data_IF_188970256610
#
_entry.id   IF_188970256610
#
_cell.length_a   1.000
_cell.length_b   1.000
_cell.length_c   1.000
_cell.angle_alpha   90.00
_cell.angle_beta   90.00
_cell.angle_gamma   90.00
#
_symmetry.space_group_name_H-M   'P 1'
#
loop_
_entity.id
_entity.type
_entity.pdbx_description
1 polymer ?
#
# COMPACT_ATOMS: atom_id res chain seq x y z
N UNK A 1 -19.21 6.70 1.23
CA UNK A 1 -19.28 7.83 1.59
C UNK A 1 -19.16 8.79 0.15
N UNK A 2 -19.66 7.76 -1.31
CA UNK A 2 -19.37 9.00 -2.34
C UNK A 2 -18.05 9.05 -3.28
N UNK A 3 -16.87 8.51 -2.40
CA UNK A 3 -16.10 8.23 -3.65
C UNK A 3 -15.29 6.90 -3.98
N UNK A 4 -14.54 7.06 -5.31
CA UNK A 4 -14.14 5.89 -5.66
C UNK A 4 -12.80 5.16 -5.14
N UNK A 5 -12.72 3.91 -4.25
CA UNK A 5 -12.15 3.18 -3.36
C UNK A 5 -11.81 1.91 -4.23
N UNK A 6 -10.36 1.85 -4.41
CA UNK A 6 -9.75 0.17 -5.39
C UNK A 6 -10.42 0.26 -6.35
N UNK A 7 -10.45 1.10 -7.19
CA UNK A 7 -11.08 1.13 -8.46
C UNK A 7 -12.78 0.96 -8.75
N UNK A 8 -13.58 0.85 -7.47
CA UNK A 8 -15.05 0.68 -7.84
C UNK A 8 -15.10 -0.80 -7.22
N UNK A 9 -16.50 -0.63 -6.99
CA UNK A 9 -17.47 -2.19 -6.78
C UNK A 9 -16.81 -3.55 -7.01
N UNK A 10 -16.34 -2.97 -8.33
CA UNK A 10 -16.13 -4.56 -9.00
C UNK A 10 -14.76 -4.12 -9.68
N UNK A 11 -13.77 -3.16 -8.95
CA UNK A 11 -12.21 -3.22 -8.93
C UNK A 11 -11.21 -4.89 -9.42
N UNK A 12 -10.41 -4.17 -10.04
CA UNK A 12 -9.19 -5.60 -10.25
C UNK A 12 -9.24 -6.01 -9.56
N UNK A 13 -9.48 -6.53 -8.16
CA UNK A 13 -9.10 -7.24 -6.88
C UNK A 13 -9.89 -8.52 -6.88
N UNK A 14 -11.09 -8.23 -7.68
CA UNK A 14 -12.50 -9.15 -7.75
C UNK A 14 -12.26 -9.76 -9.22
N UNK A 15 -11.08 -9.34 -10.21
CA UNK A 15 -11.48 -9.85 -11.55
C UNK A 15 -10.29 -11.16 -11.65
N UNK A 16 -10.46 -11.82 -12.53
CA UNK A 16 -9.45 -12.78 -13.05
C UNK A 16 -8.83 -12.49 -13.92
N UNK A 17 -7.58 -12.87 -13.62
CA UNK A 17 -6.08 -12.48 -14.67
C UNK A 17 -5.71 -13.80 -15.11
N UNK A 18 -5.21 -13.76 -16.52
CA UNK A 18 -4.50 -14.84 -17.03
C UNK A 18 -3.44 -14.65 -16.22
N UNK A 19 -2.57 -16.41 -16.06
CA UNK A 19 -1.22 -16.35 -15.54
C UNK A 19 -0.97 -17.05 -16.19
N UNK A 20 0.55 -16.68 -15.93
CA UNK A 20 1.32 -17.12 -17.09
C UNK A 20 2.80 -17.84 -16.32
N UNK A 21 3.34 -18.43 -15.42
CA UNK A 21 4.54 -18.65 -15.10
C UNK A 21 5.47 -18.74 -15.82
N UNK A 22 6.42 -17.91 -15.35
CA UNK A 22 7.91 -17.73 -16.81
C UNK A 22 8.98 -18.71 -16.36
N UNK A 23 8.78 -18.91 -15.11
CA UNK A 23 9.90 -19.42 -14.41
C UNK A 23 9.64 -20.62 -12.93
N UNK A 24 10.30 -21.13 -12.61
CA UNK A 24 10.02 -21.48 -11.08
C UNK A 24 9.78 -20.21 -9.94
N UNK A 25 10.14 -19.03 -10.17
CA UNK A 25 10.15 -17.82 -9.12
C UNK A 25 9.36 -16.69 -9.44
N UNK A 26 9.24 -16.81 -10.59
CA UNK A 26 8.26 -15.80 -11.68
C UNK A 26 7.07 -15.95 -12.41
N UNK A 27 6.40 -15.17 -11.96
CA UNK A 27 4.76 -15.22 -12.58
C UNK A 27 4.63 -14.20 -12.78
N UNK A 28 3.90 -13.84 -14.12
CA UNK A 28 3.29 -12.80 -14.60
C UNK A 28 1.74 -12.53 -14.59
N UNK A 29 0.78 -11.89 -14.42
CA UNK A 29 -0.39 -12.07 -14.06
C UNK A 29 -0.75 -10.81 -15.09
N UNK A 30 -1.67 -11.13 -15.97
CA UNK A 30 -2.39 -9.96 -17.39
C UNK A 30 -4.03 -10.10 -17.34
N UNK A 31 -4.17 -8.78 -17.20
CA UNK A 31 -5.68 -8.05 -17.70
C UNK A 31 -6.03 -7.17 -18.55
N UNK A 32 -6.91 -7.69 -18.49
CA UNK A 32 -7.22 -6.40 -19.91
C UNK A 32 -9.17 -6.16 -19.39
N UNK A 33 -8.48 -4.85 -18.99
CA UNK A 33 -9.88 -3.66 -18.61
C UNK A 33 -10.48 -3.18 -20.02
N UNK A 34 -12.00 -3.53 -20.34
CA UNK A 34 -12.48 -2.57 -21.46
C UNK A 34 -12.85 -1.48 -21.32
N UNK A 35 -12.52 -0.69 -22.02
CA UNK A 35 -12.73 0.79 -21.95
C UNK A 35 -14.72 1.10 -21.22
N UNK A 36 -14.57 1.83 -19.89
CA UNK A 36 -15.54 1.91 -19.30
C UNK A 36 -15.67 1.17 -18.01
N UNK A 37 -14.70 0.61 -18.06
CA UNK A 37 -14.74 -0.54 -16.98
C UNK A 37 -14.62 0.22 -15.65
N UNK A 38 -15.44 0.08 -14.40
CA UNK A 38 -15.99 0.63 -13.36
C UNK A 38 -15.76 2.38 -13.56
N UNK A 39 -16.35 3.03 -14.83
CA UNK A 39 -16.23 4.22 -15.44
C UNK A 39 -15.12 4.75 -15.76
N UNK A 40 -13.96 4.02 -15.88
CA UNK A 40 -12.80 4.42 -16.26
C UNK A 40 -12.53 4.53 -17.59
N UNK A 41 -11.85 5.79 -18.45
CA UNK A 41 -12.26 5.27 -19.96
C UNK A 41 -10.73 4.65 -20.57
N UNK A 42 -10.58 4.03 -21.46
CA UNK A 42 -9.55 3.44 -22.22
C UNK A 42 -9.53 1.83 -22.06
N UNK A 43 -9.16 0.99 -23.21
CA UNK A 43 -9.03 -0.37 -22.96
C UNK A 43 -7.36 0.08 -22.43
N UNK A 44 -7.24 -0.81 -21.23
CA UNK A 44 -5.94 -0.93 -20.04
C UNK A 44 -5.76 -2.57 -20.59
N UNK A 45 -4.42 -2.48 -20.75
CA UNK A 45 -3.87 -3.99 -20.62
C UNK A 45 -2.88 -3.78 -19.64
N UNK A 46 -3.16 -4.02 -18.11
CA UNK A 46 -2.81 -4.10 -17.05
C UNK A 46 -1.83 -5.55 -16.63
N UNK A 47 -0.30 -5.09 -16.41
CA UNK A 47 0.65 -6.94 -16.13
C UNK A 47 0.83 -6.50 -14.54
N UNK A 48 0.91 -7.49 -13.49
CA UNK A 48 1.94 -7.61 -12.29
C UNK A 48 2.99 -8.71 -12.71
N UNK A 49 3.59 -8.44 -12.30
CA UNK A 49 4.66 -9.75 -12.46
C UNK A 49 5.47 -9.72 -10.45
N UNK A 50 5.36 -10.98 -10.26
CA UNK A 50 5.94 -11.26 -9.34
C UNK A 50 6.86 -12.37 -9.14
N UNK A 51 8.44 -11.79 -8.69
CA UNK A 51 9.28 -12.28 -8.57
C UNK A 51 9.82 -12.80 -7.55
N UNK A 52 10.33 -14.24 -6.80
CA UNK A 52 11.14 -14.34 -5.56
C UNK A 52 12.45 -14.59 -6.22
N UNK A 53 13.08 -13.83 -4.91
CA UNK A 53 14.63 -13.94 -4.94
C UNK A 53 15.22 -14.33 -4.31
N UNK A 54 16.48 -14.64 -4.62
CA UNK A 54 17.41 -15.76 -3.68
C UNK A 54 17.83 -14.71 -2.52
N UNK A 55 17.75 -13.35 -2.28
CA UNK A 55 18.27 -12.87 -1.42
C UNK A 55 16.89 -12.55 -0.23
N UNK A 56 15.85 -13.52 -0.58
CA UNK A 56 14.93 -13.11 0.43
C UNK A 56 13.18 -11.97 -0.13
N UNK A 57 13.32 -11.63 -1.01
CA UNK A 57 12.86 -10.76 -1.16
C UNK A 57 11.12 -11.32 -2.32
N UNK A 58 10.44 -10.67 -2.49
CA UNK A 58 9.46 -10.33 -3.24
C UNK A 58 9.34 -9.48 -4.29
N UNK A 59 9.80 -9.44 -5.77
CA UNK A 59 9.75 -7.89 -6.49
C UNK A 59 8.64 -8.16 -6.87
N UNK A 60 7.62 -6.80 -6.90
CA UNK A 60 6.66 -6.86 -7.88
C UNK A 60 6.36 -5.62 -8.85
N UNK A 61 6.68 -6.06 -10.27
CA UNK A 61 6.34 -4.92 -10.94
C UNK A 61 5.19 -4.62 -11.87
N UNK A 62 4.77 -3.55 -11.79
CA UNK A 62 3.14 -2.93 -12.56
C UNK A 62 3.54 -2.39 -13.66
N UNK A 63 2.88 -2.84 -14.41
CA UNK A 63 2.93 -2.01 -15.76
C UNK A 63 1.54 -2.01 -16.93
N UNK A 64 1.39 -1.17 -17.44
CA UNK A 64 0.10 -0.76 -18.15
C UNK A 64 0.32 0.15 -19.29
N UNK A 65 -0.38 -0.07 -20.36
CA UNK A 65 -0.77 0.72 -21.65
C UNK A 65 -2.36 0.89 -21.71
N UNK A 66 -2.35 2.02 -22.74
CA UNK A 66 -3.92 2.39 -22.87
C UNK A 66 -4.13 2.89 -24.44
N UNK A 67 -5.14 2.64 -24.67
CA UNK A 67 -5.44 3.53 -26.48
C UNK A 67 -6.26 4.93 -25.93
N UNK A 68 -7.24 5.11 -24.71
CA UNK A 68 -7.33 6.83 -24.20
C UNK A 68 -6.43 7.01 -23.03
N UNK A 69 -6.82 8.58 -22.79
CA UNK A 69 -6.18 8.97 -21.50
C UNK A 69 -7.26 8.40 -20.55
N UNK A 70 -6.29 7.70 -19.49
CA UNK A 70 -7.11 6.95 -17.99
C UNK A 70 -6.03 7.59 -16.98
N UNK A 71 -6.67 7.01 -15.64
CA UNK A 71 -5.70 7.13 -14.77
C UNK A 71 -5.66 5.76 -14.19
N UNK A 72 -4.25 5.40 -13.53
CA UNK A 72 -3.99 4.55 -12.76
C UNK A 72 -2.94 4.24 -12.11
N UNK A 73 -2.93 3.98 -10.63
CA UNK A 73 -2.16 3.60 -9.67
C UNK A 73 -2.33 2.15 -8.86
N UNK A 74 -1.91 1.65 -9.13
CA UNK A 74 -1.36 -0.02 -8.90
C UNK A 74 -0.85 0.13 -7.89
N UNK A 75 -1.51 -0.69 -6.57
CA UNK A 75 -0.42 -0.91 -5.15
C UNK A 75 -0.72 -2.89 -5.13
N UNK A 76 0.01 -3.00 -4.06
CA UNK A 76 -0.11 -4.47 -3.27
C UNK A 76 -0.59 -4.06 -1.69
N UNK A 77 -2.17 -5.22 -1.82
CA UNK A 77 -2.71 -4.64 -0.51
C UNK A 77 -2.69 -5.63 0.13
N UNK A 78 -1.52 -6.38 0.60
CA UNK A 78 -0.99 -7.05 1.95
C UNK A 78 -1.00 -7.03 2.80
N UNK A 79 -2.07 -8.12 3.61
CA UNK A 79 -1.85 -7.56 5.60
C UNK A 79 -0.78 -8.72 5.73
N UNK A 80 0.19 -7.81 6.32
CA UNK A 80 1.34 -8.37 7.20
C UNK A 80 1.22 -8.77 8.91
N UNK A 81 1.29 -9.76 9.44
CA UNK A 81 1.68 -10.00 10.64
C UNK A 81 2.92 -10.96 10.77
N UNK A 82 3.76 -9.94 11.31
CA UNK A 82 5.14 -10.95 11.11
C UNK A 82 5.26 -11.69 12.14
N UNK A 83 4.43 -11.36 13.68
CA UNK A 83 4.66 -12.52 14.59
C UNK A 83 4.19 -13.97 14.30
N UNK A 84 3.91 -14.02 13.07
CA UNK A 84 3.68 -15.57 12.66
C UNK A 84 2.03 -15.74 13.55
N UNK A 85 1.38 -15.38 14.41
CA UNK A 85 0.27 -15.79 14.78
C UNK A 85 -0.79 -14.40 14.31
N UNK A 86 -1.49 -14.21 13.47
CA UNK A 86 -2.27 -13.20 12.71
C UNK A 86 -4.10 -13.88 13.40
N UNK A 87 -3.69 -14.26 14.48
CA UNK A 87 -5.22 -14.34 15.50
C UNK A 87 -4.96 -13.05 16.64
N UNK A 88 -3.61 -12.71 16.81
CA UNK A 88 -3.04 -11.03 17.48
C UNK A 88 -3.23 -9.63 16.56
N UNK A 89 -3.07 -8.75 17.47
CA UNK A 89 -2.85 -8.07 16.48
C UNK A 89 -1.92 -7.74 16.31
N UNK A 90 -1.12 -6.62 15.52
CA UNK A 90 0.23 -6.26 14.83
C UNK A 90 0.41 -5.23 15.24
N UNK A 91 -0.12 -4.74 16.41
CA UNK A 91 0.25 -3.19 16.80
C UNK A 91 1.57 -2.74 17.96
N UNK A 92 1.92 -4.62 18.21
CA UNK A 92 3.22 -4.41 18.78
C UNK A 92 4.74 -4.12 17.65
N UNK A 93 4.00 -4.30 16.63
CA UNK A 93 5.40 -4.00 15.76
C UNK A 93 5.83 -2.63 15.24
N UNK A 94 7.22 -2.69 15.51
CA UNK A 94 7.77 -1.61 15.23
C UNK A 94 8.20 -1.37 13.85
N UNK A 95 7.85 -0.29 13.79
CA UNK A 95 7.10 0.28 12.33
C UNK A 95 8.28 1.78 12.15
N UNK A 96 9.28 1.56 11.05
CA UNK A 96 10.20 3.08 10.49
C UNK A 96 9.34 3.75 9.09
N UNK A 97 9.55 4.97 8.87
CA UNK A 97 8.72 5.30 7.22
C UNK A 97 9.86 6.32 7.04
N UNK A 98 10.88 6.13 5.73
CA UNK A 98 10.96 7.23 5.23
C UNK A 98 9.80 8.63 4.57
N UNK A 99 9.98 9.66 5.30
CA UNK A 99 8.78 10.05 5.11
C UNK A 99 8.85 11.39 6.44
N UNK A 100 8.94 12.60 5.78
CA UNK A 100 9.43 13.72 6.97
C UNK A 100 7.49 14.19 6.43
N UNK A 101 6.39 13.71 5.62
CA UNK A 101 5.47 14.71 5.34
C UNK A 101 4.47 13.66 5.40
N UNK A 102 3.16 14.15 5.41
CA UNK A 102 2.01 12.91 4.93
C UNK A 102 0.83 13.66 4.15
N UNK A 103 -0.11 12.84 3.60
CA UNK A 103 -1.39 13.99 3.03
C UNK A 103 -2.33 13.41 4.08
N UNK A 104 -3.00 14.37 4.59
CA UNK A 104 -3.94 14.34 5.68
C UNK A 104 -5.50 13.85 4.81
N UNK A 105 -6.21 13.19 5.56
CA UNK A 105 -7.52 12.97 5.02
C UNK A 105 -8.75 13.78 5.98
N UNK A 106 -9.44 14.00 5.57
CA UNK A 106 -10.86 14.60 6.15
C UNK A 106 -11.56 12.99 6.71
N UNK A 107 -12.75 13.44 7.75
CA UNK A 107 -13.57 12.27 8.42
C UNK A 107 -14.39 11.32 7.49
N UNK A 108 -14.33 11.55 5.90
CA UNK A 108 -14.90 10.90 4.70
C UNK A 108 -13.48 9.81 4.08
N UNK A 109 -12.47 9.59 4.49
CA UNK A 109 -10.81 9.77 4.10
C UNK A 109 -10.63 10.00 3.09
N UNK A 110 -11.09 11.41 2.41
CA UNK A 110 -10.76 11.98 1.22
C UNK A 110 -9.78 12.56 1.55
N UNK A 111 -8.68 12.62 0.77
CA UNK A 111 -7.41 13.76 1.24
C UNK A 111 -7.41 15.32 0.79
N UNK A 112 -7.14 16.27 1.70
CA UNK A 112 -7.47 17.48 1.58
C UNK A 112 -6.79 18.42 0.85
N UNK A 113 -5.74 17.53 0.10
CA UNK A 113 -5.20 18.35 -0.38
C UNK A 113 -4.02 18.73 -0.25
N UNK A 114 -3.67 19.35 1.30
CA UNK A 114 -2.29 19.52 1.78
C UNK A 114 -1.34 18.41 1.33
N UNK A 115 0.13 18.70 1.94
CA UNK A 115 1.44 17.93 2.71
C UNK A 115 1.97 18.36 3.43
N UNK A 116 1.48 17.57 4.60
CA UNK A 116 1.96 18.08 6.26
C UNK A 116 2.81 17.97 6.92
N UNK A 117 3.65 17.87 7.61
CA UNK A 117 4.74 17.36 8.85
C UNK A 117 4.48 16.39 9.51
N UNK A 118 5.21 15.44 9.54
CA UNK A 118 4.92 14.11 10.38
C UNK A 118 5.73 14.72 12.19
N UNK A 119 6.54 15.66 12.23
CA UNK A 119 7.22 16.24 12.94
C UNK A 119 6.23 16.43 14.55
N UNK A 120 7.09 15.90 15.54
CA UNK A 120 5.76 16.26 16.84
C UNK A 120 4.75 15.66 16.76
N UNK A 121 4.25 14.83 16.01
CA UNK A 121 2.97 14.23 15.49
C UNK A 121 2.72 12.54 15.84
N UNK A 122 1.50 11.87 16.21
CA UNK A 122 1.45 10.86 16.12
C UNK A 122 2.30 10.18 14.95
N UNK A 123 1.69 10.98 14.17
CA UNK A 123 2.03 10.30 12.30
C UNK A 123 3.74 10.10 11.85
N UNK A 124 5.07 10.47 13.49
CA UNK A 124 6.42 10.60 12.64
C UNK A 124 7.19 9.10 13.27
N UNK A 125 7.16 8.60 12.29
CA UNK A 125 8.07 7.25 12.06
C UNK A 125 9.13 7.20 11.40
N UNK A 126 9.60 8.50 11.46
CA UNK A 126 10.98 8.74 10.99
C UNK A 126 12.04 8.37 12.14
N UNK A 127 11.66 8.26 13.34
CA UNK A 127 12.53 7.05 14.36
C UNK A 127 11.75 5.84 14.74
N UNK A 128 11.97 4.68 14.54
CA UNK A 128 11.30 3.40 14.57
C UNK A 128 10.57 3.89 16.11
N UNK A 129 9.21 3.09 15.82
CA UNK A 129 8.55 2.89 17.23
C UNK A 129 7.70 1.66 17.04
N UNK A 130 6.70 1.68 18.13
CA UNK A 130 5.98 0.60 17.98
C UNK A 130 4.56 1.39 17.37
N UNK A 131 4.03 0.68 16.42
CA UNK A 131 2.69 1.16 16.16
C UNK A 131 1.11 1.22 16.85
N UNK A 132 1.22 0.77 18.44
CA UNK A 132 0.69 0.96 19.40
C UNK A 132 0.82 1.74 20.06
N UNK A 133 1.85 2.71 19.98
CA UNK A 133 2.35 4.13 21.18
C UNK A 133 1.36 4.63 20.78
N UNK A 134 0.79 5.50 20.13
CA UNK A 134 -0.06 5.96 18.97
C UNK A 134 -1.38 5.74 18.82
N UNK A 135 -1.44 4.91 18.29
CA UNK A 135 -2.44 4.34 17.20
C UNK A 135 -3.94 4.62 18.05
N UNK A 136 -3.88 4.88 19.56
CA UNK A 136 -5.41 4.90 20.04
C UNK A 136 -5.50 6.44 20.41
N UNK A 137 -4.35 7.47 19.89
CA UNK A 137 -4.56 8.89 20.37
C UNK A 137 -6.03 9.77 19.25
N UNK A 138 -6.66 9.32 19.68
CA UNK A 138 -8.11 9.74 18.98
C UNK A 138 -8.40 11.64 19.52
N UNK A 139 -7.47 11.89 20.30
CA UNK A 139 -7.32 13.45 20.79
C UNK A 139 -6.60 14.17 19.24
N UNK A 140 -5.85 13.08 18.40
CA UNK A 140 -5.43 13.71 17.34
C UNK A 140 -6.26 13.62 15.88
N UNK A 141 -6.46 14.39 15.30
CA UNK A 141 -7.47 14.81 14.15
C UNK A 141 -7.72 13.67 13.43
N UNK A 142 -6.33 12.89 12.79
CA UNK A 142 -6.13 12.40 11.83
C UNK A 142 -6.10 10.92 12.26
N UNK A 143 -5.95 10.47 13.81
CA UNK A 143 -5.92 9.13 14.18
C UNK A 143 -7.14 9.35 14.49
N UNK A 144 -8.23 10.13 14.72
CA UNK A 144 -9.60 9.99 14.71
C UNK A 144 -9.92 9.73 13.03
N UNK A 145 -9.85 10.54 12.43
CA UNK A 145 -10.31 9.87 10.97
C UNK A 145 -10.26 8.91 10.30
N UNK A 146 -8.75 7.85 10.50
CA UNK A 146 -8.34 7.12 10.07
C UNK A 146 -8.76 5.63 10.87
N UNK A 147 -9.64 5.96 12.02
CA UNK A 147 -9.74 4.87 13.16
C UNK A 147 -8.72 4.26 13.40
N UNK A 148 -7.13 5.08 13.25
CA UNK A 148 -5.95 4.48 13.55
C UNK A 148 -4.79 5.03 12.13
N UNK A 149 -3.95 4.68 12.03
CA UNK A 149 -3.28 4.82 10.83
C UNK A 149 -4.44 4.09 9.52
N UNK A 150 -4.26 5.32 8.73
CA UNK A 150 -4.95 4.27 6.98
C UNK A 150 -4.42 6.02 6.39
N UNK A 151 -3.49 6.51 6.19
CA UNK A 151 -3.30 7.47 5.53
C UNK A 151 -1.52 7.47 4.75
N UNK A 152 -1.71 8.09 3.74
CA UNK A 152 -0.16 8.24 2.44
C UNK A 152 0.62 8.86 3.12
N UNK A 153 1.47 8.59 3.38
CA UNK A 153 3.04 8.88 3.96
C UNK A 153 3.55 9.47 2.62
N UNK A 154 4.64 10.75 2.33
CA UNK A 154 4.98 11.08 1.36
C UNK A 154 6.77 10.90 1.53
N UNK A 155 6.98 9.94 0.63
CA UNK A 155 8.60 9.12 0.53
C UNK A 155 9.89 9.87 0.23
N UNK A 156 10.65 10.08 1.00
CA UNK A 156 11.84 10.95 0.96
C UNK A 156 12.81 10.44 0.11
N UNK A 157 12.68 9.08 -0.48
CA UNK A 157 13.61 8.64 -1.46
C UNK A 157 13.23 8.72 -2.98
N UNK A 158 12.10 9.47 -3.14
CA UNK A 158 12.33 9.97 -4.48
C UNK A 158 12.41 9.53 -5.26
N UNK A 159 11.32 7.78 -5.61
CA UNK A 159 11.67 7.00 -6.25
C UNK A 159 13.22 5.87 -6.37
N UNK A 160 13.89 5.89 -5.10
CA UNK A 160 15.14 5.70 -5.57
C UNK A 160 15.07 4.19 -4.81
N UNK A 161 15.16 3.23 -5.75
CA UNK A 161 14.87 1.72 -5.27
C UNK A 161 16.10 1.07 -4.47
N UNK A 162 17.32 2.10 -4.03
CA UNK A 162 18.34 1.66 -3.70
C UNK A 162 18.08 2.06 -1.46
N UNK A 163 17.03 2.94 -1.65
CA UNK A 163 16.71 3.53 -0.11
C UNK A 163 15.63 2.71 0.45
N UNK A 164 15.68 2.49 1.49
CA UNK A 164 14.45 1.43 2.64
C UNK A 164 13.43 2.99 2.08
N UNK A 165 12.02 2.56 2.41
CA UNK A 165 11.15 3.79 2.03
C UNK A 165 10.55 3.24 3.72
N UNK A 166 10.39 2.25 3.82
CA UNK A 166 9.68 1.42 5.17
C UNK A 166 10.54 0.49 5.62
N UNK A 167 10.03 -0.05 7.15
CA UNK A 167 10.39 -1.33 7.73
C UNK A 167 9.88 -1.78 9.05
N UNK A 168 9.26 -2.79 8.65
CA UNK A 168 7.95 -3.53 10.15
C UNK A 168 9.16 -4.30 10.77
N UNK A 169 8.94 -4.54 11.92
CA UNK A 169 9.45 -5.63 12.54
C UNK A 169 8.84 -5.85 13.73
N UNK A 170 8.97 -7.35 13.92
CA UNK A 170 8.32 -8.24 14.65
C UNK A 170 8.98 -8.14 16.16
N UNK A 171 8.69 -7.87 17.07
CA UNK A 171 9.38 -8.07 18.39
C UNK A 171 9.98 -9.29 19.12
N UNK A 172 8.08 -10.44 18.45
CA UNK A 172 8.02 -11.30 19.00
C UNK A 172 9.26 -12.31 18.46
N UNK A 173 9.00 -12.16 16.88
CA UNK A 173 9.72 -13.50 15.81
C UNK A 173 10.94 -12.85 15.60
N UNK A 174 11.10 -11.68 15.85
CA UNK A 174 11.89 -10.94 15.13
C UNK A 174 12.03 -10.97 13.58
N UNK A 175 11.58 -11.35 12.82
CA UNK A 175 11.06 -11.20 11.39
C UNK A 175 11.07 -9.62 11.29
N UNK A 176 11.91 -9.49 10.01
CA UNK A 176 11.84 -7.88 9.32
C UNK A 176 11.35 -8.02 8.22
N UNK A 177 10.78 -6.88 7.95
CA UNK A 177 10.29 -6.23 6.37
C UNK A 177 10.44 -5.07 6.18
N UNK A 178 11.41 -5.05 5.01
CA UNK A 178 11.93 -3.55 4.34
C UNK A 178 11.07 -3.59 3.33
N UNK A 179 10.39 -2.38 2.85
CA UNK A 179 10.04 -2.21 1.77
C UNK A 179 10.77 -1.07 0.72
N UNK A 180 11.03 -1.36 -0.86
CA UNK A 180 11.69 -0.50 -1.07
C UNK A 180 10.66 -0.02 -2.39
N UNK A 181 10.77 1.01 -3.19
CA UNK A 181 9.63 1.19 -4.47
C UNK A 181 10.17 2.55 -5.25
N UNK A 182 9.91 2.52 -6.07
CA UNK A 182 10.08 4.08 -6.90
C UNK A 182 8.61 4.94 -6.81
N UNK A 183 7.92 4.29 -6.01
CA UNK A 183 6.54 5.15 -6.18
C UNK A 183 6.98 6.22 -5.00
N UNK A 184 6.18 7.61 -5.17
CA UNK A 184 6.12 8.89 -4.57
C UNK A 184 5.53 8.87 -3.03
N UNK A 185 5.14 7.74 -2.58
CA UNK A 185 4.49 7.05 -1.31
C UNK A 185 3.34 6.30 -0.44
N UNK A 186 3.46 6.01 -0.09
CA UNK A 186 2.70 4.42 0.55
C UNK A 186 1.84 4.85 1.50
N UNK A 187 0.79 3.91 1.15
CA UNK A 187 -0.40 3.95 2.53
C UNK A 187 -0.16 3.09 3.61
N UNK A 188 -0.25 3.54 4.62
CA UNK A 188 -0.04 2.52 5.92
C UNK A 188 -1.38 2.04 6.67
N UNK A 189 -1.82 1.09 6.58
CA UNK A 189 -3.40 0.84 7.20
C UNK A 189 -2.94 -0.11 8.23
N UNK A 190 -3.50 -0.22 9.45
CA UNK A 190 -3.28 -0.97 10.63
C UNK A 190 -4.52 -2.01 10.86
N UNK A 191 -5.38 -2.49 9.53
CA UNK A 191 -6.06 -3.50 9.65
C UNK A 191 -7.96 -2.65 10.75
N UNK A 192 -7.71 -1.51 10.54
CA UNK A 192 -9.07 -0.61 11.37
C UNK A 192 -10.02 -1.32 11.51
N UNK A 193 -10.60 -1.90 10.50
CA UNK A 193 -11.65 -2.23 9.97
C UNK A 193 -11.75 -3.69 10.05
N UNK A 194 -11.30 -4.29 10.24
CA UNK A 194 -11.12 -6.11 10.51
C UNK A 194 -12.15 -5.81 11.52
N UNK A 195 -12.99 -6.76 11.57
CA UNK A 195 -14.45 -7.16 12.82
C UNK A 195 -14.43 -8.52 13.16
N UNK A 196 -13.87 -9.52 12.79
CA UNK A 196 -13.86 -10.66 13.20
C UNK A 196 -14.86 -11.66 12.43
N UNK A 197 -15.50 -11.22 11.41
CA UNK A 197 -16.31 -11.72 10.78
C UNK A 197 -15.05 -12.66 9.44
N UNK A 198 -14.78 -12.24 9.47
CA UNK A 198 -13.77 -12.97 8.02
C UNK A 198 -12.48 -14.24 8.98
N UNK A 199 -12.69 -15.07 8.20
CA UNK A 199 -12.63 -16.54 8.68
C UNK A 199 -10.96 -16.82 7.48
N UNK A 200 -9.91 -16.77 7.94
CA UNK A 200 -8.45 -16.83 6.69
C UNK A 200 -8.22 -18.18 6.86
N UNK A 201 -7.19 -18.42 6.17
CA UNK A 201 -6.26 -19.67 6.12
C UNK A 201 -6.25 -20.42 7.50
N UNK A 202 -6.26 -21.52 7.81
CA UNK A 202 -6.75 -22.61 9.02
C UNK A 202 -7.75 -22.26 10.08
N UNK A 203 -8.94 -21.77 9.51
CA UNK A 203 -9.84 -20.93 9.82
C UNK A 203 -9.58 -19.99 10.53
N UNK A 204 -8.67 -19.48 10.83
CA UNK A 204 -7.93 -17.99 11.72
C UNK A 204 -8.73 -16.56 11.32
N UNK A 205 -9.60 -16.61 13.24
CA UNK A 205 -10.44 -15.50 12.50
C UNK A 205 -9.87 -13.75 12.72
N UNK A 206 -10.03 -13.12 11.53
CA UNK A 206 -8.56 -11.84 11.79
C UNK A 206 -9.75 -10.57 12.27
N UNK A 207 -9.47 -10.41 13.49
CA UNK A 207 -9.46 -9.26 14.38
C UNK A 207 -9.33 -7.58 14.23
N UNK A 208 -9.62 -7.14 14.54
CA UNK A 208 -9.04 -5.34 14.21
C UNK A 208 -7.67 -5.34 14.51
N UNK A 209 -6.63 -4.55 13.90
CA UNK A 209 -5.19 -4.48 13.83
C UNK A 209 -4.77 -6.01 13.96
N UNK A 210 -5.35 -6.99 13.23
CA UNK A 210 -4.15 -8.27 13.15
C UNK A 210 -3.42 -7.82 12.05
N UNK A 211 -3.39 -7.14 11.53
CA UNK A 211 -2.05 -6.79 10.40
C UNK A 211 -1.69 -5.74 9.89
N UNK A 212 -0.36 -5.17 9.44
CA UNK A 212 -0.08 -3.99 8.86
C UNK A 212 -0.62 -4.01 6.81
N UNK A 213 -0.83 -3.09 6.36
CA UNK A 213 -0.55 -2.86 5.36
C UNK A 213 0.62 -1.97 4.94
N UNK A 214 1.56 -1.81 3.63
CA UNK A 214 2.29 -1.37 3.49
C UNK A 214 2.16 -1.22 1.46
N UNK A 215 1.25 -0.06 1.57
CA UNK A 215 0.86 -0.03 0.14
C UNK A 215 1.52 0.90 -0.89
N UNK A 216 2.28 0.42 -1.62
CA UNK A 216 3.26 1.56 -2.39
C UNK A 216 2.87 2.26 -3.60
N UNK A 217 2.92 3.86 -3.46
CA UNK A 217 1.53 4.14 -4.57
C UNK A 217 1.80 5.57 -4.82
N UNK A 218 1.24 6.25 -6.32
CA UNK A 218 1.14 7.73 -6.12
C UNK A 218 -0.47 8.22 -4.90
N UNK A 219 -0.55 9.41 -4.51
CA UNK A 219 -1.19 9.68 -3.31
C UNK A 219 -2.86 9.91 -3.73
N UNK A 220 -3.41 9.46 -2.50
CA UNK A 220 -4.70 9.07 -3.00
C UNK A 220 -5.22 10.42 -3.53
N UNK A 221 -6.23 10.07 -4.51
CA UNK A 221 -6.88 11.59 -5.00
C UNK A 221 -6.32 12.44 -5.99
N UNK A 222 -4.92 11.98 -6.54
CA UNK A 222 -4.02 12.23 -7.37
C UNK A 222 -5.00 13.10 -8.64
N UNK A 223 -5.77 12.31 -9.27
CA UNK A 223 -6.20 12.73 -10.25
C UNK A 223 -7.00 14.48 -10.10
N UNK A 224 -7.23 14.74 -9.18
CA UNK A 224 -8.33 16.06 -8.80
C UNK A 224 -7.22 16.97 -7.98
N UNK A 225 -5.57 16.57 -7.77
CA UNK A 225 -4.77 17.57 -7.32
C UNK A 225 -3.73 17.73 -7.91
N UNK A 226 -3.92 18.97 -8.90
CA UNK A 226 -2.84 18.76 -9.99
C UNK A 226 -1.48 19.35 -9.70
N UNK A 227 -1.60 19.62 -8.11
CA UNK A 227 -0.16 19.85 -7.78
C UNK A 227 1.17 18.98 -7.37
N UNK A 228 0.00 17.74 -7.01
CA UNK A 228 0.44 16.14 -6.86
C UNK A 228 1.51 15.69 -8.13
N UNK A 229 2.57 14.12 -8.12
CA UNK A 229 2.62 13.31 -8.83
C UNK A 229 1.28 12.88 -10.10
N UNK A 230 1.25 12.76 -10.88
CA UNK A 230 0.45 12.82 -11.94
C UNK A 230 0.08 11.18 -11.97
N UNK A 231 -1.05 10.66 -11.95
CA UNK A 231 -1.45 9.85 -12.36
C UNK A 231 -2.14 8.87 -13.71
N UNK A 232 -2.36 10.14 -14.66
CA UNK A 232 -2.36 10.40 -15.65
C UNK A 232 -1.60 9.54 -16.87
N UNK A 233 -2.34 8.23 -17.40
CA UNK A 233 -1.74 7.84 -18.39
C UNK A 233 -2.30 7.99 -20.04
N UNK A 234 -1.69 8.67 -21.06
CA UNK A 234 -1.63 8.49 -22.28
C UNK A 234 -1.40 7.31 -23.25
N UNK A 235 -2.05 7.49 -24.35
CA UNK A 235 -2.23 6.37 -25.07
C UNK A 235 -0.43 6.74 -25.89
N UNK A 236 0.27 5.30 -25.92
CA UNK A 236 1.96 5.57 -26.41
C UNK A 236 2.44 5.80 -25.18
N UNK A 237 2.03 5.89 -23.97
CA UNK A 237 2.93 5.40 -22.27
C UNK A 237 2.91 4.60 -22.23
N UNK A 238 3.87 3.91 -21.33
CA UNK A 238 3.71 2.84 -20.49
C UNK A 238 3.54 3.54 -19.15
N UNK A 239 2.91 2.74 -18.06
CA UNK A 239 3.00 3.13 -16.45
C UNK A 239 3.99 2.06 -16.35
N UNK A 240 4.11 2.61 -15.31
CA UNK A 240 5.72 1.74 -14.42
C UNK A 240 5.73 1.84 -12.94
N UNK A 241 5.89 0.44 -12.05
CA UNK A 241 5.80 1.01 -10.69
C UNK A 241 6.46 -0.48 -10.16
N UNK A 242 7.27 -0.18 -9.13
CA UNK A 242 7.72 -1.11 -8.61
C UNK A 242 7.73 -1.16 -7.24
N UNK A 243 7.58 -2.26 -6.55
CA UNK A 243 7.65 -2.73 -4.95
C UNK A 243 8.54 -3.68 -4.97
N UNK A 244 9.22 -3.95 -3.65
CA UNK A 244 10.02 -4.86 -3.25
C UNK A 244 9.88 -5.04 -1.82
N UNK A 245 9.37 -6.60 -1.39
CA UNK A 245 9.50 -6.72 0.20
C UNK A 245 10.06 -8.10 0.41
N UNK A 246 11.62 -7.01 1.07
CA UNK A 246 12.30 -7.90 1.74
C UNK A 246 12.33 -7.97 2.93
N UNK A 247 12.28 -9.82 3.07
CA UNK A 247 12.01 -9.92 4.40
C UNK A 247 13.65 -10.76 5.44
N UNK A 248 13.74 -10.28 6.18
CA UNK A 248 15.09 -10.62 7.17
C UNK A 248 14.71 -11.40 8.93
N UNK A 249 15.93 -11.77 9.44
CA UNK A 249 15.34 -12.04 10.91
C UNK A 249 16.55 -11.42 11.87
N UNK A 250 16.29 -10.48 12.25
CA UNK A 250 17.26 -9.69 13.76
C UNK A 250 16.89 -10.65 14.24
N UNK A 251 18.42 -11.25 14.77
CA UNK A 251 18.89 -12.15 15.99
C UNK A 251 19.32 -11.60 17.58
#
# INVERSE_FOLDING_TARGET
FGHCLHGGPKGWQYQVYSANPIDSTTLELTRISPDGDENFPGNVTAKVLFKLTDDNAIDIKYSATTDQKTVINMTNHSYFNLSGDPSKAATDHILYINADNYTPVDSTFMTTGDIISVKETPMDFTTPKSVAQDINRTDFEQIKNGNGYDHNWVLNTKGDLSQVAAKLTSPISGITLEVYTNEPGIQVYTGNFLDGTVKGKKGITYNQRASVCLETQHYPDSPNKAQWPSVVLEPGQIYNSECVFKFSVEK
#
